data_IF_112235657061
#
_entry.id   IF_112235657061
#
_cell.length_a   1.000
_cell.length_b   1.000
_cell.length_c   1.000
_cell.angle_alpha   90.00
_cell.angle_beta   90.00
_cell.angle_gamma   90.00
#
_symmetry.space_group_name_H-M   'P 1'
#
loop_
_entity.id
_entity.type
_entity.pdbx_description
1 polymer ?
#
# COMPACT_ATOMS: atom_id res chain seq x y z
N UNK A 1 22.28 -14.14 -35.21
CA UNK A 1 20.63 -14.78 -34.44
C UNK A 1 19.51 -14.87 -35.58
N UNK A 2 18.67 -15.00 -34.73
CA UNK A 2 17.60 -15.36 -35.99
C UNK A 2 17.01 -14.22 -36.20
N UNK A 3 16.17 -13.82 -36.90
CA UNK A 3 15.39 -12.79 -37.55
C UNK A 3 14.94 -12.02 -36.40
N UNK A 4 14.99 -10.80 -35.76
CA UNK A 4 13.89 -10.15 -34.87
C UNK A 4 13.23 -9.70 -35.57
N UNK A 5 12.17 -9.72 -35.21
CA UNK A 5 10.62 -8.86 -35.40
C UNK A 5 10.77 -8.06 -34.26
N UNK A 6 10.64 -6.58 -34.42
CA UNK A 6 9.57 -5.68 -33.49
C UNK A 6 8.09 -6.00 -32.97
N UNK A 7 7.70 -6.08 -31.89
CA UNK A 7 6.09 -6.24 -31.62
C UNK A 7 6.32 -5.49 -30.60
N UNK A 8 5.10 -4.60 -31.07
CA UNK A 8 4.09 -3.81 -30.36
C UNK A 8 3.18 -4.28 -29.19
N UNK A 9 2.45 -3.95 -28.30
CA UNK A 9 1.42 -4.86 -27.59
C UNK A 9 0.72 -3.19 -27.02
N UNK A 10 -0.48 -3.05 -27.09
CA UNK A 10 -1.49 -2.60 -26.64
C UNK A 10 -2.40 -2.92 -25.59
N UNK A 11 -2.24 -2.03 -24.39
CA UNK A 11 -3.32 -2.38 -23.24
C UNK A 11 -4.47 -1.03 -22.86
N UNK A 12 -5.34 -1.67 -22.43
CA UNK A 12 -6.25 -0.84 -21.77
C UNK A 12 -5.35 0.06 -20.94
N UNK A 13 -5.58 1.65 -21.11
CA UNK A 13 -5.02 2.89 -19.97
C UNK A 13 -6.20 3.62 -19.66
N UNK A 14 -7.54 3.19 -18.82
CA UNK A 14 -8.12 3.98 -18.17
C UNK A 14 -7.22 4.79 -16.93
N UNK A 15 -7.66 5.90 -17.37
CA UNK A 15 -6.75 7.44 -17.18
C UNK A 15 -7.59 8.27 -16.29
N UNK A 16 -7.66 8.61 -15.35
CA UNK A 16 -8.14 10.06 -14.34
C UNK A 16 -7.54 10.84 -15.62
N UNK A 17 -8.58 11.91 -15.57
CA UNK A 17 -7.96 13.39 -16.24
C UNK A 17 -7.48 13.80 -15.25
N UNK A 18 -8.25 13.80 -13.86
CA UNK A 18 -7.32 14.97 -12.81
C UNK A 18 -7.75 14.16 -11.51
N UNK A 19 -6.81 13.96 -10.82
CA UNK A 19 -6.28 12.91 -9.68
C UNK A 19 -7.19 13.80 -8.55
N UNK A 20 -6.80 14.94 -8.25
CA UNK A 20 -7.00 16.39 -7.19
C UNK A 20 -8.89 16.09 -7.25
N UNK A 21 -9.55 16.73 -8.43
CA UNK A 21 -10.56 16.32 -8.55
C UNK A 21 -11.18 15.06 -7.77
N UNK A 22 -11.17 14.19 -8.28
CA UNK A 22 -11.37 12.77 -7.70
C UNK A 22 -11.08 12.39 -6.66
N UNK A 23 -10.31 13.03 -5.96
CA UNK A 23 -9.76 12.70 -4.32
C UNK A 23 -11.06 13.78 -3.71
N UNK A 24 -11.28 15.36 -4.24
CA UNK A 24 -12.43 15.55 -3.35
C UNK A 24 -13.49 14.91 -3.66
N UNK A 25 -13.94 14.29 -4.90
CA UNK A 25 -15.14 13.90 -5.18
C UNK A 25 -15.22 12.45 -3.95
N UNK A 26 -14.49 11.62 -4.03
CA UNK A 26 -14.49 10.39 -2.77
C UNK A 26 -14.27 10.96 -1.49
N UNK A 27 -13.88 11.97 -1.03
CA UNK A 27 -13.88 13.01 0.43
C UNK A 27 -15.21 13.30 0.95
N UNK A 28 -16.19 13.55 -0.54
CA UNK A 28 -17.39 14.28 -0.83
C UNK A 28 -18.62 13.67 -0.37
N UNK A 29 -18.11 11.96 -0.90
CA UNK A 29 -19.46 11.00 -0.02
C UNK A 29 -19.94 11.16 0.82
N UNK A 30 -21.21 11.03 1.37
CA UNK A 30 -21.42 11.57 2.20
C UNK A 30 -21.13 10.46 3.46
N UNK A 31 -21.03 8.97 3.32
CA UNK A 31 -20.47 8.33 4.05
C UNK A 31 -18.64 8.06 4.63
N UNK A 32 -18.14 9.01 3.72
CA UNK A 32 -16.58 9.34 4.02
C UNK A 32 -16.64 10.52 4.91
N UNK A 33 -17.46 11.51 4.44
CA UNK A 33 -17.38 12.80 5.12
C UNK A 33 -18.27 12.84 6.38
N UNK A 34 -18.81 11.56 6.67
CA UNK A 34 -19.61 11.70 8.06
C UNK A 34 -18.76 10.98 9.04
N UNK A 35 -17.31 10.71 8.59
CA UNK A 35 -16.30 9.63 9.77
C UNK A 35 -15.28 11.19 9.79
N UNK A 36 -15.14 12.17 9.42
CA UNK A 36 -14.02 13.52 9.90
C UNK A 36 -14.84 14.30 10.07
N UNK A 37 -14.80 14.71 11.70
CA UNK A 37 -15.29 15.42 12.36
C UNK A 37 -14.59 16.96 12.17
N UNK A 38 -15.26 17.76 12.70
CA UNK A 38 -14.53 19.10 12.68
C UNK A 38 -13.72 19.07 14.06
N UNK A 39 -12.56 19.61 14.02
CA UNK A 39 -11.88 19.84 14.96
C UNK A 39 -10.96 18.77 15.19
N UNK A 40 -10.76 17.68 14.40
CA UNK A 40 -10.31 16.11 15.04
C UNK A 40 -8.72 16.64 14.08
N UNK A 41 -7.85 16.19 14.56
CA UNK A 41 -6.25 15.81 14.20
C UNK A 41 -6.16 14.87 13.29
N UNK A 42 -5.88 14.89 12.58
CA UNK A 42 -5.65 13.34 11.19
C UNK A 42 -4.05 13.54 10.83
N UNK A 43 -3.63 12.25 10.77
CA UNK A 43 -2.65 11.66 10.33
C UNK A 43 -2.87 11.61 9.54
N UNK A 44 -2.55 12.09 8.15
CA UNK A 44 -2.59 11.22 6.95
C UNK A 44 -1.08 10.54 6.23
N UNK A 45 -1.36 9.94 5.83
CA UNK A 45 -0.12 8.09 6.50
C UNK A 45 0.33 8.71 4.64
N UNK A 46 1.28 8.32 4.20
CA UNK A 46 1.94 7.96 3.13
C UNK A 46 3.19 7.18 3.17
N UNK A 47 2.93 6.20 1.81
CA UNK A 47 4.31 5.03 1.64
C UNK A 47 5.12 5.40 0.90
N UNK A 48 5.80 4.39 0.89
CA UNK A 48 7.42 4.74 0.05
C UNK A 48 7.21 4.43 -1.03
N UNK A 49 5.97 4.14 -1.78
CA UNK A 49 5.77 3.24 -3.10
C UNK A 49 5.55 5.03 -4.29
N UNK A 50 6.05 5.24 -4.98
CA UNK A 50 5.60 6.07 -6.40
C UNK A 50 4.34 5.60 -6.79
N UNK A 51 3.29 6.48 -6.45
CA UNK A 51 1.96 6.74 -7.47
C UNK A 51 2.13 8.36 -8.46
N UNK A 52 1.48 7.77 -9.16
CA UNK A 52 1.16 9.07 -10.31
C UNK A 52 0.67 9.87 -9.61
N UNK A 53 1.42 11.30 -9.97
CA UNK A 53 0.81 12.65 -9.34
C UNK A 53 0.83 12.35 -7.46
N UNK A 54 1.62 11.54 -7.05
CA UNK A 54 1.14 11.46 -5.76
C UNK A 54 1.59 12.43 -4.41
N UNK A 55 1.71 13.68 -5.31
CA UNK A 55 2.28 15.13 -4.44
C UNK A 55 0.81 15.74 -4.82
N UNK A 56 0.17 16.12 -6.25
CA UNK A 56 -1.32 16.39 -6.42
C UNK A 56 -2.35 15.54 -5.30
N UNK A 57 -2.67 14.22 -5.39
CA UNK A 57 -3.60 13.65 -4.74
C UNK A 57 -3.20 13.77 -3.09
N UNK A 58 -1.85 13.95 -2.40
CA UNK A 58 -1.83 14.60 -1.06
C UNK A 58 -2.10 15.78 -0.80
N UNK A 59 -2.14 16.69 -1.64
CA UNK A 59 -2.11 17.91 -1.38
C UNK A 59 -3.61 18.02 -1.66
N UNK A 60 -4.32 16.98 -2.39
CA UNK A 60 -6.19 17.06 -2.74
C UNK A 60 -6.36 17.13 -1.36
N UNK A 61 -6.03 15.61 -0.91
CA UNK A 61 -6.17 15.05 0.11
C UNK A 61 -5.87 16.01 1.50
N UNK A 62 -5.51 16.93 1.51
CA UNK A 62 -4.80 17.67 2.85
C UNK A 62 -5.92 19.00 2.57
N UNK A 63 -6.08 19.08 1.46
CA UNK A 63 -7.45 20.13 1.10
C UNK A 63 -8.69 19.76 1.64
N UNK A 64 -9.19 18.44 1.35
CA UNK A 64 -10.20 17.56 1.50
C UNK A 64 -10.65 17.93 2.95
N UNK A 65 -9.69 17.46 3.81
CA UNK A 65 -9.72 17.44 4.91
C UNK A 65 -9.72 18.60 6.15
N UNK A 66 -9.07 19.69 5.55
CA UNK A 66 -8.77 21.15 5.86
C UNK A 66 -10.53 21.86 5.72
N UNK A 67 -10.64 21.68 4.70
CA UNK A 67 -12.35 22.33 4.13
C UNK A 67 -13.36 21.55 5.19
N UNK A 68 -13.34 20.33 5.65
CA UNK A 68 -13.63 19.80 6.85
C UNK A 68 -13.67 20.31 8.26
N UNK A 69 -12.62 21.16 8.52
CA UNK A 69 -12.07 21.60 9.64
C UNK A 69 -11.15 20.36 10.81
N UNK A 70 -10.24 19.75 9.60
CA UNK A 70 -9.44 18.73 10.45
C UNK A 70 -8.24 19.42 10.65
N UNK A 71 -7.88 19.48 10.84
CA UNK A 71 -5.88 19.94 11.61
C UNK A 71 -5.38 18.68 10.72
N UNK A 72 -4.37 18.80 9.88
CA UNK A 72 -3.75 18.00 9.34
C UNK A 72 -2.52 17.52 9.31
N UNK A 73 -1.68 16.28 10.07
CA UNK A 73 -0.08 16.40 10.05
C UNK A 73 0.21 14.93 8.73
N UNK A 74 1.02 14.95 8.25
CA UNK A 74 1.47 13.91 7.43
C UNK A 74 2.63 12.62 8.04
N UNK A 75 2.48 11.44 8.01
CA UNK A 75 3.52 10.85 9.17
C UNK A 75 3.80 9.53 7.63
N UNK A 76 4.80 9.54 7.58
CA UNK A 76 5.90 8.23 6.60
C UNK A 76 4.93 7.09 6.95
N UNK A 77 4.45 6.45 6.15
CA UNK A 77 4.35 5.01 6.80
C UNK A 77 5.00 3.88 5.76
N UNK A 78 5.82 3.75 5.54
CA UNK A 78 6.93 3.11 5.10
C UNK A 78 7.68 1.72 5.33
N UNK A 79 7.08 1.27 7.04
CA UNK A 79 7.51 0.41 7.44
C UNK A 79 9.05 0.34 7.43
N UNK A 80 9.98 -0.71 6.94
CA UNK A 80 11.40 -0.49 6.95
C UNK A 80 12.22 0.64 5.91
N UNK A 81 11.13 1.15 5.05
CA UNK A 81 11.76 1.87 3.97
C UNK A 81 12.61 3.29 4.42
N UNK A 82 13.93 3.91 3.75
CA UNK A 82 14.15 5.45 4.36
C UNK A 82 15.31 4.99 5.38
N UNK A 83 15.83 3.85 5.16
CA UNK A 83 16.81 2.90 6.16
C UNK A 83 16.17 2.82 7.79
N UNK A 84 14.82 3.12 7.59
CA UNK A 84 14.24 2.57 8.86
C UNK A 84 14.54 3.83 10.09
N UNK A 85 14.89 4.75 9.68
CA UNK A 85 15.17 6.11 10.42
C UNK A 85 14.30 7.51 9.93
N UNK A 86 13.98 8.34 10.73
CA UNK A 86 13.14 9.45 10.43
C UNK A 86 13.44 10.41 9.62
N UNK A 87 15.02 10.96 9.60
CA UNK A 87 15.74 11.41 8.00
C UNK A 87 15.20 10.50 7.29
N UNK A 88 15.61 9.30 6.61
CA UNK A 88 15.45 8.60 5.65
C UNK A 88 14.11 8.66 5.11
N UNK A 89 12.82 8.23 5.87
CA UNK A 89 11.75 8.32 5.56
C UNK A 89 11.34 9.92 4.96
N UNK A 90 11.87 10.86 5.69
CA UNK A 90 11.40 12.16 5.26
C UNK A 90 11.85 12.49 3.83
N UNK A 91 13.19 11.89 3.76
CA UNK A 91 13.62 12.37 2.28
C UNK A 91 12.94 11.35 1.44
N UNK A 92 13.01 10.36 1.39
CA UNK A 92 11.77 9.50 0.59
C UNK A 92 10.94 10.07 0.09
N UNK A 93 9.84 10.89 1.03
CA UNK A 93 8.73 11.88 0.85
C UNK A 93 9.17 13.15 0.04
N UNK A 94 10.30 14.14 0.52
CA UNK A 94 10.31 14.72 -0.73
C UNK A 94 11.02 14.47 -2.09
N UNK A 95 11.98 13.27 -1.97
CA UNK A 95 11.64 13.12 -3.68
C UNK A 95 10.85 13.06 -4.52
N UNK A 96 9.04 12.36 -3.99
CA UNK A 96 7.85 12.29 -4.23
C UNK A 96 7.23 13.89 -4.40
N UNK A 97 8.23 14.87 -4.11
CA UNK A 97 7.50 16.33 -3.91
C UNK A 97 6.04 16.54 -3.09
N UNK A 98 6.57 15.59 -1.95
CA UNK A 98 5.58 15.49 -0.50
C UNK A 98 6.70 16.47 0.31
N UNK A 99 6.34 17.43 0.68
CA UNK A 99 7.05 18.45 1.41
C UNK A 99 6.36 19.30 2.07
N UNK A 100 6.40 20.15 3.59
CA UNK A 100 5.24 21.11 3.93
C UNK A 100 4.95 22.00 3.20
N UNK A 101 5.72 22.54 2.47
CA UNK A 101 6.28 24.05 1.36
C UNK A 101 5.06 23.64 0.47
N UNK A 102 5.27 22.50 -0.57
CA UNK A 102 4.40 21.87 -1.58
C UNK A 102 3.16 21.57 -1.14
N UNK A 103 2.75 20.67 -0.12
CA UNK A 103 1.63 19.59 0.22
C UNK A 103 0.81 21.17 1.38
N UNK A 104 1.27 21.60 1.80
CA UNK A 104 0.85 22.83 3.01
C UNK A 104 0.45 22.08 4.15
N UNK A 105 1.27 21.09 4.38
CA UNK A 105 0.57 20.43 5.71
C UNK A 105 1.98 20.24 6.69
N UNK A 106 2.53 20.02 7.82
CA UNK A 106 3.52 19.54 8.36
C UNK A 106 3.97 17.84 7.76
N UNK A 107 4.94 17.57 7.90
CA UNK A 107 5.82 16.39 7.67
C UNK A 107 6.63 15.84 8.98
N UNK A 108 5.95 15.19 9.50
CA UNK A 108 6.42 14.99 10.85
C UNK A 108 6.82 13.23 10.69
N UNK A 109 8.40 13.17 10.75
CA UNK A 109 8.54 11.77 11.08
C UNK A 109 9.05 11.35 12.27
N UNK A 110 9.06 10.37 12.79
CA UNK A 110 9.21 9.68 13.80
C UNK A 110 9.12 7.86 13.62
N UNK A 111 10.28 7.29 14.56
CA UNK A 111 10.32 5.94 14.63
C UNK A 111 9.62 5.34 15.74
N UNK A 112 9.39 5.82 16.96
CA UNK A 112 8.65 5.60 17.53
C UNK A 112 7.62 5.00 17.53
N UNK A 113 6.72 3.85 18.07
CA UNK A 113 5.69 2.97 17.58
C UNK A 113 4.58 3.23 18.97
N UNK A 114 3.38 2.81 19.13
CA UNK A 114 2.50 2.33 20.27
C UNK A 114 2.01 0.72 20.03
N UNK A 115 2.69 -0.09 20.49
CA UNK A 115 1.67 -1.58 20.81
C UNK A 115 -0.16 -1.54 20.62
N UNK A 116 -0.78 -1.74 19.86
CA UNK A 116 -2.49 -0.94 19.77
C UNK A 116 -3.03 -2.64 20.04
N UNK A 117 -2.09 -3.74 19.95
CA UNK A 117 -3.04 -5.02 20.18
C UNK A 117 -1.65 -6.12 20.09
N UNK A 118 -2.45 -7.48 19.90
CA UNK A 118 -1.69 -8.96 20.22
C UNK A 118 -2.13 -9.55 19.06
N UNK A 119 -1.41 -10.16 18.51
CA UNK A 119 -2.06 -11.92 17.64
C UNK A 119 -1.28 -13.11 18.28
N UNK A 120 -1.90 -13.76 18.50
CA UNK A 120 -1.25 -15.52 18.35
C UNK A 120 -1.78 -16.15 17.41
N UNK A 121 -0.03 -17.04 17.07
CA UNK A 121 -0.84 -18.01 15.69
C UNK A 121 -1.57 -19.19 16.26
N UNK A 122 -2.93 -19.41 15.78
CA UNK A 122 -3.71 -20.48 15.92
C UNK A 122 -2.60 -21.72 15.61
N UNK A 123 -3.02 -23.39 16.23
CA UNK A 123 -2.79 -24.48 15.05
C UNK A 123 -2.92 -24.61 14.01
N UNK A 124 -4.09 -24.20 12.80
CA UNK A 124 -4.30 -24.54 11.81
C UNK A 124 -3.65 -23.34 10.79
N UNK A 125 -2.73 -22.59 11.34
CA UNK A 125 -1.99 -21.64 10.66
C UNK A 125 -2.29 -20.37 10.45
N UNK A 126 -3.60 -20.03 10.98
CA UNK A 126 -4.00 -18.72 11.56
C UNK A 126 -3.90 -17.75 12.34
N UNK A 127 -3.88 -16.73 12.70
CA UNK A 127 -3.80 -15.62 13.62
C UNK A 127 -5.29 -14.85 14.19
N UNK A 128 -5.30 -15.09 15.59
CA UNK A 128 -6.06 -14.63 16.15
C UNK A 128 -5.64 -13.38 17.43
N UNK A 129 -6.30 -12.48 17.63
CA UNK A 129 -6.66 -11.41 18.42
C UNK A 129 -5.78 -12.35 20.19
N UNK A 130 -4.99 -11.58 20.77
CA UNK A 130 -5.09 -12.22 22.19
C UNK A 130 -4.98 -11.10 23.24
N UNK A 131 -4.73 -11.64 24.23
CA UNK A 131 -5.25 -10.71 25.47
C UNK A 131 -3.75 -10.37 25.80
N UNK A 132 -2.71 -10.30 25.01
CA UNK A 132 -0.98 -10.52 25.53
C UNK A 132 -0.71 -11.58 26.18
N UNK A 133 1.48 -12.05 25.93
CA UNK A 133 2.08 -12.98 26.95
C UNK A 133 3.17 -12.74 25.88
N UNK A 134 4.03 -13.68 26.47
CA UNK A 134 5.58 -13.72 26.06
C UNK A 134 5.86 -14.18 24.48
N UNK A 135 5.13 -15.00 23.99
CA UNK A 135 5.29 -15.22 22.19
C UNK A 135 3.98 -14.68 21.94
N UNK A 136 3.36 -13.43 22.22
CA UNK A 136 2.12 -13.02 20.90
C UNK A 136 3.04 -11.93 20.23
N UNK A 137 2.31 -12.06 19.19
CA UNK A 137 2.82 -10.83 17.79
C UNK A 137 2.62 -9.73 18.05
N UNK A 138 3.19 -8.23 18.60
CA UNK A 138 2.31 -7.20 18.65
C UNK A 138 1.95 -6.61 17.77
N UNK A 139 1.21 -5.98 17.51
CA UNK A 139 0.61 -5.07 16.55
C UNK A 139 1.04 -3.69 16.91
N UNK A 140 2.29 -2.71 15.98
CA UNK A 140 2.49 -1.65 16.26
C UNK A 140 1.94 -0.36 15.80
N UNK A 141 2.04 0.57 15.70
CA UNK A 141 1.28 1.32 15.69
C UNK A 141 2.26 3.14 15.35
N UNK A 142 2.55 3.66 14.36
CA UNK A 142 3.10 5.37 14.66
C UNK A 142 2.38 6.00 15.68
N UNK A 143 3.52 5.90 16.72
CA UNK A 143 3.44 6.99 17.73
C UNK A 143 2.20 8.48 17.31
N UNK A 144 2.69 8.98 16.65
CA UNK A 144 2.34 10.52 16.27
C UNK A 144 0.82 10.57 15.81
N UNK A 145 0.55 8.86 14.20
CA UNK A 145 -0.81 8.74 14.02
C UNK A 145 -2.02 8.05 15.74
N UNK A 146 -1.03 7.38 16.19
CA UNK A 146 -1.70 6.63 17.24
C UNK A 146 -2.54 7.93 18.37
N UNK A 147 -2.10 8.71 18.38
CA UNK A 147 -1.83 10.44 18.81
C UNK A 147 -2.51 11.04 18.23
N UNK A 148 -3.46 10.37 17.03
CA UNK A 148 -4.23 11.57 16.37
C UNK A 148 -5.17 10.95 16.36
N UNK A 149 -6.33 11.84 16.22
CA UNK A 149 -7.80 11.40 16.31
C UNK A 149 -8.46 10.48 15.27
N UNK A 150 -7.53 11.26 13.82
CA UNK A 150 -8.08 9.70 12.58
C UNK A 150 -7.02 9.51 12.02
N UNK A 151 -6.99 8.33 10.87
CA UNK A 151 -5.62 8.27 10.04
C UNK A 151 -6.08 7.92 9.62
N UNK A 152 -5.67 8.49 7.99
CA UNK A 152 -6.41 8.33 6.84
C UNK A 152 -5.28 7.97 5.61
N UNK A 153 -4.98 6.23 5.50
CA UNK A 153 -3.77 6.02 4.77
C UNK A 153 -3.92 6.17 2.87
N UNK A 154 -2.88 6.70 2.53
CA UNK A 154 -2.80 6.92 1.10
C UNK A 154 -2.30 5.88 0.59
N UNK A 155 -2.44 5.01 -0.71
CA UNK A 155 -2.31 3.45 -0.76
C UNK A 155 -2.51 3.53 -2.29
N UNK A 156 -1.77 2.72 -2.68
CA UNK A 156 -1.45 2.31 -3.55
C UNK A 156 -2.24 0.23 -3.67
N UNK A 157 -2.95 0.13 -4.31
CA UNK A 157 -3.63 -1.41 -4.28
C UNK A 157 -2.94 -1.89 -5.38
N UNK A 158 -1.88 -3.15 -5.44
CA UNK A 158 -1.84 -3.85 -6.89
C UNK A 158 -1.04 -5.04 -5.85
N UNK A 159 -0.57 -6.10 -6.61
CA UNK A 159 -0.61 -7.54 -6.59
C UNK A 159 0.90 -7.42 -6.24
N UNK A 160 1.31 -7.67 -4.73
CA UNK A 160 2.58 -7.71 -4.94
C UNK A 160 3.75 -9.07 -5.46
N UNK A 161 4.47 -8.89 -5.17
CA UNK A 161 5.84 -9.72 -5.71
C UNK A 161 6.50 -10.79 -5.33
N UNK A 162 6.09 -10.93 -4.27
CA UNK A 162 6.43 -11.91 -2.77
C UNK A 162 5.47 -12.46 -2.26
N UNK A 163 4.71 -12.58 -2.04
CA UNK A 163 3.51 -13.51 -1.60
C UNK A 163 1.17 -13.28 -2.75
N UNK A 164 1.26 -13.94 -2.15
CA UNK A 164 -0.64 -14.19 -2.87
C UNK A 164 -1.60 -14.27 -1.70
N UNK A 165 -2.73 -13.40 -1.64
CA UNK A 165 -3.69 -13.57 -0.83
C UNK A 165 -4.50 -13.04 -0.79
N UNK A 166 -5.62 -12.84 -0.17
CA UNK A 166 -7.17 -11.89 -0.63
C UNK A 166 -6.63 -10.97 -0.53
N UNK A 167 -5.94 -9.69 0.05
CA UNK A 167 -5.36 -8.44 0.19
C UNK A 167 -3.42 -9.01 0.21
N UNK A 168 -3.23 -7.85 -0.63
CA UNK A 168 -1.64 -7.72 -0.76
C UNK A 168 -0.92 -6.50 -0.73
N UNK A 169 -0.55 -5.84 -1.71
CA UNK A 169 0.22 -4.30 -1.34
C UNK A 169 -1.67 -3.45 -1.18
N UNK A 170 -1.63 -2.26 -0.49
CA UNK A 170 -2.47 -2.05 -0.39
C UNK A 170 -2.63 -1.19 1.26
N UNK A 171 -4.51 -1.49 1.50
CA UNK A 171 -4.49 -0.81 2.95
C UNK A 171 -4.27 -1.81 3.79
N UNK A 172 -4.50 -2.94 3.67
CA UNK A 172 -4.15 -3.78 5.07
C UNK A 172 -2.48 -3.74 5.07
N UNK A 173 -1.93 -3.68 4.43
CA UNK A 173 -0.57 -3.84 4.24
C UNK A 173 0.35 -2.48 4.93
N UNK A 174 -0.41 -1.62 4.69
CA UNK A 174 -0.09 -0.04 5.06
C UNK A 174 -0.26 0.09 6.72
N UNK A 175 -1.66 -0.33 6.53
CA UNK A 175 -2.12 -0.47 8.21
C UNK A 175 -1.06 -1.28 9.02
N UNK A 176 -0.65 -2.81 8.70
CA UNK A 176 0.22 -3.83 9.70
C UNK A 176 1.51 -3.01 9.18
N UNK A 177 1.88 -2.98 8.32
CA UNK A 177 3.82 -3.02 8.26
C UNK A 177 3.83 -1.57 8.00
N UNK A 178 3.45 -0.81 7.31
CA UNK A 178 3.86 0.95 6.72
C UNK A 178 3.90 1.71 8.10
N UNK A 179 2.47 1.93 8.65
CA UNK A 179 2.36 2.31 10.14
C UNK A 179 2.92 1.56 11.08
N UNK A 180 3.31 0.20 11.49
CA UNK A 180 4.25 -0.43 12.15
C UNK A 180 5.44 0.15 12.07
N UNK A 181 6.33 0.93 11.27
CA UNK A 181 7.25 1.43 11.33
C UNK A 181 8.36 0.53 11.34
N UNK A 182 9.71 0.61 11.41
CA UNK A 182 10.85 -0.08 11.58
C UNK A 182 10.94 -1.54 12.35
N UNK A 183 10.36 -1.32 13.70
CA UNK A 183 9.85 -2.11 14.76
C UNK A 183 9.05 -2.90 14.21
N UNK A 184 7.66 -2.42 14.95
CA UNK A 184 6.33 -3.37 13.71
C UNK A 184 6.37 -3.94 13.07
N UNK A 185 7.58 -3.46 11.60
CA UNK A 185 7.33 -3.80 10.06
C UNK A 185 7.86 -5.44 10.58
N UNK A 186 9.39 -4.87 11.17
CA UNK A 186 10.73 -6.44 12.02
C UNK A 186 9.72 -7.14 12.28
N UNK A 187 9.11 -7.12 13.19
CA UNK A 187 8.17 -8.08 13.86
C UNK A 187 7.49 -9.30 12.82
N UNK A 188 6.52 -8.51 12.41
CA UNK A 188 5.93 -9.49 11.27
C UNK A 188 6.57 -10.28 10.32
N UNK A 189 7.96 -9.72 9.95
CA UNK A 189 8.27 -10.63 8.92
C UNK A 189 9.13 -11.23 9.69
N UNK A 190 9.07 -11.43 10.19
CA UNK A 190 10.23 -12.73 11.44
C UNK A 190 9.40 -13.91 11.25
N UNK A 191 7.98 -13.42 11.25
CA UNK A 191 6.76 -14.36 10.89
C UNK A 191 7.23 -15.75 9.57
N UNK A 192 7.79 -14.75 8.82
CA UNK A 192 8.08 -14.96 7.31
C UNK A 192 6.94 -15.04 6.15
N UNK A 193 6.89 -15.09 4.58
CA UNK A 193 6.53 -14.34 3.69
C UNK A 193 5.38 -15.29 3.64
N UNK A 194 5.81 -16.33 3.96
CA UNK A 194 4.69 -17.40 3.77
C UNK A 194 3.44 -17.20 4.74
N UNK A 195 3.54 -16.78 5.87
CA UNK A 195 2.38 -16.37 6.51
C UNK A 195 1.70 -15.18 6.12
N UNK A 196 2.48 -13.97 5.37
CA UNK A 196 1.66 -12.41 4.97
C UNK A 196 0.14 -12.93 4.53
N UNK A 197 -0.22 -13.86 4.06
CA UNK A 197 -1.92 -14.00 3.09
C UNK A 197 -2.60 -14.33 4.88
N UNK A 198 -2.51 -14.54 5.51
CA UNK A 198 -3.30 -14.61 6.82
C UNK A 198 -2.60 -13.68 7.98
N UNK A 199 -1.97 -13.22 8.06
CA UNK A 199 -1.05 -12.43 9.14
C UNK A 199 -1.21 -10.97 8.79
N UNK A 200 -1.04 -10.29 7.87
CA UNK A 200 -1.34 -8.64 7.15
C UNK A 200 -3.04 -9.00 7.28
N UNK A 201 -4.07 -9.17 6.86
CA UNK A 201 -5.25 -9.53 7.18
C UNK A 201 -5.60 -9.27 8.95
N UNK A 202 -4.81 -10.19 9.30
CA UNK A 202 -5.46 -10.42 11.11
C UNK A 202 -4.97 -8.93 11.33
N UNK A 203 -3.23 -8.32 11.09
CA UNK A 203 -3.12 -7.29 11.90
C UNK A 203 -3.29 -6.19 11.10
N UNK A 204 -3.82 -6.09 10.05
CA UNK A 204 -5.03 -4.96 9.84
C UNK A 204 -6.34 -4.87 10.69
N UNK A 205 -6.83 -6.23 10.53
CA UNK A 205 -8.20 -6.13 12.00
C UNK A 205 -7.88 -5.23 13.33
N UNK A 206 -6.64 -5.85 13.75
CA UNK A 206 -6.28 -5.12 15.15
C UNK A 206 -6.27 -3.71 14.73
N UNK A 207 -5.32 -3.08 13.93
CA UNK A 207 -5.57 -1.93 13.70
C UNK A 207 -6.66 -0.94 13.74
N UNK A 208 -7.36 -1.61 12.13
CA UNK A 208 -8.84 -1.46 12.07
C UNK A 208 -9.93 -1.26 13.55
N UNK A 209 -9.94 -1.95 14.60
CA UNK A 209 -10.77 -2.26 15.22
C UNK A 209 -10.38 -1.38 16.43
N UNK A 210 -9.32 -0.40 16.24
CA UNK A 210 -9.18 0.57 17.35
C UNK A 210 -10.24 1.98 16.81
N UNK A 211 -10.93 2.31 15.62
CA UNK A 211 -11.78 3.01 15.42
C UNK A 211 -10.92 4.02 14.96
N UNK A 212 -9.99 4.24 14.50
CA UNK A 212 -9.02 5.32 14.25
C UNK A 212 -8.95 5.83 12.91
N UNK A 213 -8.91 4.82 11.91
CA UNK A 213 -8.89 4.62 10.43
C UNK A 213 -10.27 5.10 9.64
N UNK A 214 -10.76 6.52 9.80
CA UNK A 214 -11.85 7.07 9.20
C UNK A 214 -11.57 6.52 7.51
N UNK A 215 -10.93 6.73 6.72
CA UNK A 215 -11.22 6.05 5.53
C UNK A 215 -9.73 6.25 4.82
N UNK A 216 -9.52 5.05 3.74
CA UNK A 216 -8.68 5.31 3.13
C UNK A 216 -8.17 5.70 1.84
N UNK A 217 -7.37 5.88 1.13
CA UNK A 217 -7.76 6.72 -0.03
C UNK A 217 -6.82 6.13 -1.26
N UNK A 218 -7.22 4.75 -1.62
CA UNK A 218 -7.08 3.88 -2.51
C UNK A 218 -6.93 4.32 -3.97
N UNK A 219 -5.67 4.33 -4.42
CA UNK A 219 -4.87 4.41 -6.02
C UNK A 219 -5.23 3.02 -6.68
N UNK A 220 -5.54 2.83 -7.71
CA UNK A 220 -5.81 1.48 -8.76
C UNK A 220 -4.64 2.15 -9.91
N UNK A 221 -3.55 2.16 -10.77
CA UNK A 221 -3.12 1.93 -11.75
C UNK A 221 -3.18 1.16 -12.84
N UNK A 222 -3.03 1.91 -13.87
CA UNK A 222 -3.20 0.96 -15.35
C UNK A 222 -1.66 0.70 -15.84
N UNK A 223 -1.78 -0.23 -16.74
CA UNK A 223 -0.06 -0.84 -17.11
C UNK A 223 0.66 0.39 -17.67
N UNK A 224 0.21 1.70 -17.88
CA UNK A 224 1.14 2.50 -18.18
C UNK A 224 1.70 3.29 -17.05
N UNK A 225 1.51 2.94 -15.65
CA UNK A 225 1.71 3.62 -14.57
C UNK A 225 0.95 5.06 -14.32
N UNK A 226 -0.39 4.83 -15.20
CA UNK A 226 -1.09 6.13 -14.48
C UNK A 226 -2.31 5.60 -13.75
N UNK A 227 -3.17 7.08 -12.83
CA UNK A 227 -3.81 6.71 -12.33
C UNK A 227 -5.34 6.25 -12.84
N UNK A 228 -5.57 5.15 -12.64
CA UNK A 228 -6.85 4.60 -13.35
C UNK A 228 -8.09 4.82 -12.52
N UNK A 229 -7.82 5.12 -10.99
CA UNK A 229 -9.07 4.91 -10.30
C UNK A 229 -8.43 5.33 -8.80
N UNK A 230 -9.48 6.27 -8.32
CA UNK A 230 -9.27 6.88 -6.34
C UNK A 230 -10.55 6.19 -6.04
N UNK A 231 -10.23 5.61 -4.95
CA UNK A 231 -11.41 5.76 -4.25
C UNK A 231 -11.29 5.96 -2.38
N UNK A 232 -12.21 6.55 -1.97
CA UNK A 232 -11.88 6.66 -0.57
C UNK A 232 -12.63 5.39 0.34
N UNK A 233 -12.15 4.50 0.69
CA UNK A 233 -12.51 3.33 1.83
C UNK A 233 -12.51 3.45 3.18
N UNK A 234 -13.39 3.40 3.74
CA UNK A 234 -13.96 3.19 5.32
C UNK A 234 -12.96 2.25 5.82
N UNK A 235 -12.94 2.86 7.20
CA UNK A 235 -12.09 1.93 7.68
C UNK A 235 -13.03 0.05 7.84
N UNK A 236 -14.42 0.34 8.41
CA UNK A 236 -14.94 -0.80 8.59
C UNK A 236 -15.12 -1.48 7.29
N UNK A 237 -15.21 -0.71 6.31
CA UNK A 237 -15.57 -1.80 4.82
C UNK A 237 -14.13 -2.08 3.99
N UNK A 238 -13.14 -1.83 4.77
CA UNK A 238 -11.62 -2.37 4.81
C UNK A 238 -11.13 -3.43 3.65
N UNK A 239 -11.66 -4.76 5.02
CA UNK A 239 -11.69 -5.95 4.71
C UNK A 239 -12.40 -6.74 3.44
N UNK A 240 -13.15 -5.48 3.38
CA UNK A 240 -14.39 -6.51 1.95
C UNK A 240 -14.28 -5.72 0.81
N UNK A 241 -13.89 -4.38 0.74
CA UNK A 241 -13.29 -3.82 -0.19
C UNK A 241 -12.20 -4.24 -0.93
N UNK A 242 -11.49 -3.64 0.05
CA UNK A 242 -10.06 -4.31 -0.52
C UNK A 242 -9.22 -4.89 -1.56
N UNK A 243 -9.93 -6.51 -1.23
CA UNK A 243 -10.10 -7.58 -2.21
C UNK A 243 -10.31 -7.39 -3.47
N UNK A 244 -11.57 -6.76 -3.48
CA UNK A 244 -12.77 -6.20 -4.98
C UNK A 244 -11.27 -5.24 -5.88
N UNK A 245 -10.82 -3.99 -5.12
CA UNK A 245 -9.44 -3.45 -5.67
C UNK A 245 -8.67 -3.97 -5.76
N UNK A 246 -8.18 -5.03 -5.16
CA UNK A 246 -6.81 -5.90 -5.88
C UNK A 246 -7.29 -6.54 -7.27
N UNK A 247 -8.72 -7.28 -7.27
CA UNK A 247 -8.92 -7.80 -8.46
C UNK A 247 -9.09 -6.97 -9.72
N UNK A 248 -9.57 -5.68 -9.43
CA UNK A 248 -9.44 -4.43 -10.31
C UNK A 248 -8.15 -4.62 -11.08
N UNK A 249 -6.68 -3.96 -10.21
CA UNK A 249 -5.81 -3.62 -10.08
C UNK A 249 -5.13 -5.22 -10.78
N UNK A 250 -5.66 -5.84 -11.05
CA UNK A 250 -4.88 -7.40 -11.78
C UNK A 250 -5.08 -7.22 -13.07
N UNK A 251 -6.46 -6.96 -13.09
CA UNK A 251 -7.12 -6.71 -14.50
C UNK A 251 -6.44 -5.43 -15.54
N UNK A 252 -5.94 -4.75 -14.66
CA UNK A 252 -4.85 -3.75 -15.55
C UNK A 252 -3.29 -3.28 -15.16
N UNK A 253 -3.21 -4.62 -15.19
CA UNK A 253 -1.93 -4.96 -14.85
C UNK A 253 -1.13 -5.29 -16.22
N UNK A 254 0.53 -4.88 -16.95
CA UNK A 254 0.43 -4.78 -18.20
C UNK A 254 1.37 -6.53 -17.66
N UNK A 255 1.17 -7.06 -19.00
CA UNK A 255 1.10 -8.38 -19.29
C UNK A 255 2.15 -8.76 -20.55
N UNK A 256 2.25 -10.09 -20.68
CA UNK A 256 3.05 -10.47 -21.97
C UNK A 256 1.73 -11.65 -22.93
N UNK A 257 1.28 -11.03 -23.97
CA UNK A 257 0.35 -11.58 -24.82
C UNK A 257 0.63 -13.18 -25.03
N UNK A 258 1.78 -12.87 -25.26
CA UNK A 258 1.98 -15.06 -25.76
C UNK A 258 1.85 -15.73 -24.70
N UNK A 259 1.59 -17.13 -25.36
CA UNK A 259 1.59 -18.09 -23.98
C UNK A 259 2.38 -18.60 -23.65
N UNK A 260 3.32 -18.79 -24.63
CA UNK A 260 4.80 -19.43 -24.30
C UNK A 260 6.12 -18.66 -24.80
N UNK A 261 7.08 -19.23 -23.62
CA UNK A 261 8.22 -18.39 -24.22
C UNK A 261 9.25 -18.90 -23.89
N UNK A 262 10.33 -19.76 -24.97
CA UNK A 262 11.05 -20.18 -24.53
C UNK A 262 12.31 -19.54 -23.86
N UNK A 263 12.42 -18.66 -24.40
CA UNK A 263 13.83 -17.12 -23.95
C UNK A 263 13.42 -16.07 -23.71
N UNK A 264 12.71 -15.45 -22.35
CA UNK A 264 12.83 -14.41 -22.15
C UNK A 264 14.22 -13.47 -21.64
N UNK A 265 14.61 -12.10 -22.33
CA UNK A 265 15.47 -11.58 -22.58
C UNK A 265 15.39 -10.60 -21.33
N UNK A 266 15.27 -10.09 -20.29
CA UNK A 266 15.17 -8.71 -19.19
C UNK A 266 16.10 -8.11 -19.43
N UNK A 267 16.06 -6.92 -20.37
CA UNK A 267 16.80 -5.75 -19.92
C UNK A 267 17.56 -4.96 -19.26
N UNK A 268 16.35 -4.46 -17.85
CA UNK A 268 16.63 -3.99 -16.93
C UNK A 268 15.95 -4.70 -16.06
N UNK A 269 17.04 -4.62 -14.90
CA UNK A 269 16.46 -5.32 -13.45
C UNK A 269 16.97 -4.31 -12.35
N UNK A 270 16.04 -4.07 -11.08
CA UNK A 270 16.65 -3.32 -9.66
C UNK A 270 15.48 -3.31 -8.78
N UNK A 271 16.15 -3.14 -7.71
CA UNK A 271 14.70 -3.14 -6.41
C UNK A 271 13.76 -2.35 -6.86
N UNK A 272 14.67 -0.70 -7.85
CA UNK A 272 13.93 0.42 -7.85
C UNK A 272 12.61 -0.04 -8.96
N UNK A 273 12.71 -0.66 -10.17
CA UNK A 273 12.24 -1.00 -11.01
C UNK A 273 10.84 -1.83 -10.23
N UNK A 274 11.13 -2.61 -9.82
CA UNK A 274 10.77 -4.10 -9.54
C UNK A 274 11.26 -4.44 -7.88
N UNK A 275 10.15 -4.97 -6.93
CA UNK A 275 10.77 -4.78 -5.50
C UNK A 275 12.26 -6.00 -5.52
N UNK A 276 11.57 -7.35 -6.51
CA UNK A 276 12.43 -8.21 -6.46
C UNK A 276 13.31 -8.09 -7.56
N UNK A 277 13.51 -7.30 -8.29
CA UNK A 277 14.27 -6.70 -9.42
C UNK A 277 13.69 -6.70 -10.45
N UNK A 278 12.92 -7.92 -11.38
CA UNK A 278 12.43 -7.93 -12.09
C UNK A 278 10.16 -8.06 -11.64
N UNK A 279 9.70 -7.52 -12.54
CA UNK A 279 8.36 -8.20 -12.24
C UNK A 279 7.80 -9.19 -11.99
N UNK A 280 7.70 -10.18 -10.87
CA UNK A 280 7.13 -11.42 -10.96
C UNK A 280 5.83 -11.54 -11.39
N UNK A 281 5.10 -10.40 -11.33
CA UNK A 281 3.93 -10.45 -12.02
C UNK A 281 3.07 -10.70 -12.76
N UNK A 282 4.29 -10.39 -13.67
CA UNK A 282 5.01 -9.72 -15.18
C UNK A 282 5.57 -11.46 -15.72
N UNK A 283 6.37 -11.82 -15.09
CA UNK A 283 7.16 -12.94 -15.72
C UNK A 283 6.85 -14.36 -14.50
N UNK A 284 6.10 -14.15 -13.52
CA UNK A 284 6.25 -15.47 -12.63
C UNK A 284 6.91 -15.96 -11.84
N UNK A 285 8.23 -15.37 -12.00
CA UNK A 285 9.54 -15.45 -11.19
C UNK A 285 9.75 -14.78 -9.86
N UNK A 286 9.27 -15.15 -8.75
CA UNK A 286 9.99 -14.72 -7.77
C UNK A 286 11.02 -14.70 -6.82
N UNK A 287 11.56 -13.96 -5.95
CA UNK A 287 12.53 -14.62 -5.09
C UNK A 287 12.70 -15.87 -4.75
N UNK A 288 11.18 -16.43 -4.28
CA UNK A 288 10.39 -17.54 -3.77
C UNK A 288 10.67 -18.92 -4.65
N UNK A 289 10.51 -18.29 -6.29
CA UNK A 289 10.55 -19.17 -7.26
C UNK A 289 9.53 -18.83 -8.17
N UNK A 290 8.36 -19.94 -8.44
CA UNK A 290 7.18 -19.73 -9.47
C UNK A 290 6.39 -19.10 -8.49
N UNK A 291 5.83 -18.53 -9.22
CA UNK A 291 4.75 -17.57 -8.10
C UNK A 291 3.25 -18.24 -8.15
N UNK A 292 2.48 -18.31 -7.17
CA UNK A 292 1.49 -19.16 -6.66
C UNK A 292 0.49 -18.24 -8.03
N UNK A 293 -0.41 -19.15 -8.75
CA UNK A 293 -1.74 -18.92 -9.48
C UNK A 293 -1.60 -17.72 -10.40
N UNK A 294 0.35 -18.14 -10.63
CA UNK A 294 0.30 -17.24 -12.05
C UNK A 294 -0.22 -17.44 -13.39
N UNK A 295 -1.00 -16.59 -13.91
CA UNK A 295 -1.93 -16.60 -15.31
C UNK A 295 -1.23 -16.11 -16.06
N UNK A 296 0.02 -16.17 -16.59
CA UNK A 296 0.65 -15.58 -17.80
C UNK A 296 1.55 -16.54 -18.28
N UNK A 297 2.24 -16.14 -19.61
CA UNK A 297 3.15 -17.14 -20.25
C UNK A 297 3.80 -18.34 -19.51
N UNK A 298 3.59 -19.08 -20.04
CA UNK A 298 4.69 -20.55 -19.88
C UNK A 298 6.07 -19.97 -20.07
N UNK A 299 7.53 -19.42 -19.20
CA UNK A 299 8.35 -18.91 -19.72
C UNK A 299 9.57 -20.14 -19.05
N UNK A 300 10.26 -20.73 -20.13
CA UNK A 300 11.18 -21.58 -20.49
C UNK A 300 12.07 -21.43 -19.14
N UNK A 301 12.85 -20.15 -19.91
CA UNK A 301 14.48 -19.86 -19.43
C UNK A 301 14.24 -18.15 -19.57
N UNK A 302 14.52 -17.23 -18.46
CA UNK A 302 14.22 -16.38 -18.13
C UNK A 302 16.32 -15.87 -17.72
#
# INVERSE_FOLDING_TARGET
MPAMHLVHQEFPGPTLADAASEVERAFARPEIAATIRPGSRVALAVGSRGIAGIAAIVTAAVRSLRARGASVVIVPAMGSHGGGTAAGQTDVLARYGITEATVGAPVVSAMETTVVGHLRRDAAGGYAPSLGGGDDIQVHLDRIAWESDLIVPVVRVKPHTGFRGPVESGICKMLAIGLAKHEGCSRLHREGYGNFAALIPAAAHIVLGTGRIACSLAVVENAHDRTAQIEAVRGDATLVREPQLLALARTLMPRLLMPAIDVLVVERIGKDISGVGMDANVTGRSELGLLADFAGPRIARI
#
